data_IF_001313093041
#
_entry.id   IF_001313093041
#
_cell.length_a   1.000
_cell.length_b   1.000
_cell.length_c   1.000
_cell.angle_alpha   90.00
_cell.angle_beta   90.00
_cell.angle_gamma   90.00
#
_symmetry.space_group_name_H-M   'P 1'
#
loop_
_entity.id
_entity.type
_entity.pdbx_description
1 polymer ?
#
# COMPACT_ATOMS: atom_id res chain seq x y z
N UNK A 1 16.82 5.78 -29.94
CA UNK A 1 17.42 5.23 -28.27
C UNK A 1 15.54 5.43 -27.83
N UNK A 2 14.84 4.31 -27.78
CA UNK A 2 13.86 4.38 -26.70
C UNK A 2 14.05 4.44 -25.47
N UNK A 3 13.31 5.70 -24.76
CA UNK A 3 12.84 5.68 -23.44
C UNK A 3 12.54 4.31 -23.17
N UNK A 4 13.15 3.63 -22.37
CA UNK A 4 12.77 2.25 -21.63
C UNK A 4 11.74 3.20 -20.78
N UNK A 5 10.69 2.49 -20.85
CA UNK A 5 9.46 2.90 -20.05
C UNK A 5 9.74 2.52 -18.34
N UNK A 6 10.37 3.37 -17.55
CA UNK A 6 10.62 3.36 -16.86
C UNK A 6 9.55 2.34 -15.81
N UNK A 7 9.67 1.03 -15.84
CA UNK A 7 8.78 -0.27 -14.78
C UNK A 7 9.14 1.34 -13.41
N UNK A 8 7.84 1.35 -13.18
CA UNK A 8 7.81 1.82 -11.57
C UNK A 8 7.35 0.83 -11.07
N UNK A 9 8.08 -0.21 -10.07
CA UNK A 9 7.41 -0.94 -8.89
C UNK A 9 6.31 -0.38 -8.71
N UNK A 10 5.57 -1.21 -8.57
CA UNK A 10 3.71 -0.68 -8.01
C UNK A 10 3.52 -1.86 -6.86
N UNK A 11 3.15 -1.43 -5.89
CA UNK A 11 2.92 -2.70 -4.81
C UNK A 11 1.59 -2.93 -5.04
N UNK A 12 1.26 -4.67 -4.78
CA UNK A 12 0.35 -5.18 -5.13
C UNK A 12 0.01 -6.04 -4.39
N UNK A 13 -1.71 -6.56 -3.69
CA UNK A 13 -1.80 -7.90 -3.59
C UNK A 13 -1.28 -8.70 -4.22
N UNK A 14 -1.38 -10.18 -3.53
CA UNK A 14 -1.30 -11.45 -4.00
C UNK A 14 -2.11 -11.91 -5.00
N UNK A 15 -3.23 -11.33 -5.42
CA UNK A 15 -4.11 -11.11 -6.30
C UNK A 15 -4.01 -10.11 -7.95
N UNK A 16 -2.77 -9.58 -7.61
CA UNK A 16 -2.43 -8.79 -8.72
C UNK A 16 -3.20 -7.18 -8.14
N UNK A 17 -3.87 -7.05 -8.07
CA UNK A 17 -4.97 -5.50 -7.45
C UNK A 17 -3.67 -5.05 -6.78
N UNK A 18 -3.62 -3.72 -7.40
CA UNK A 18 -2.97 -2.36 -6.60
C UNK A 18 -3.48 -2.10 -5.54
N UNK A 19 -2.41 -1.70 -4.56
CA UNK A 19 -2.68 -1.34 -3.09
C UNK A 19 -3.22 0.35 -3.25
N UNK A 20 -3.97 0.92 -2.49
CA UNK A 20 -4.75 2.02 -2.71
C UNK A 20 -5.16 3.05 -1.60
N UNK A 21 -4.92 4.07 -1.09
CA UNK A 21 -5.42 4.56 0.24
C UNK A 21 -6.50 4.04 0.48
N UNK A 22 -6.96 4.07 1.53
CA UNK A 22 -8.09 3.16 2.00
C UNK A 22 -8.87 2.30 2.43
N UNK A 23 -7.64 1.11 1.65
CA UNK A 23 -8.05 -0.07 1.56
C UNK A 23 -7.67 -0.34 3.01
N UNK A 24 -9.24 -1.43 3.48
CA UNK A 24 -8.63 -2.28 4.50
C UNK A 24 -7.95 -3.59 4.17
N UNK A 25 -7.34 -4.38 4.95
CA UNK A 25 -6.21 -5.14 4.58
C UNK A 25 -6.19 -6.07 6.02
N UNK A 26 -6.38 -7.45 5.65
CA UNK A 26 -5.96 -8.38 6.49
C UNK A 26 -4.21 -8.47 6.53
N UNK A 27 -3.73 -8.96 7.67
CA UNK A 27 -2.29 -9.33 7.34
C UNK A 27 -1.83 -10.56 8.13
N UNK A 28 -1.09 -11.50 8.13
CA UNK A 28 -0.77 -12.55 8.18
C UNK A 28 -2.06 -13.52 9.04
N UNK A 29 -3.30 -13.47 8.54
CA UNK A 29 -4.50 -14.18 8.64
C UNK A 29 -5.23 -13.70 9.97
N UNK A 30 -4.76 -12.83 10.42
CA UNK A 30 -4.78 -12.47 11.90
C UNK A 30 -5.05 -10.82 11.98
N UNK A 31 -3.93 -9.96 11.52
CA UNK A 31 -4.09 -8.39 12.41
C UNK A 31 -4.71 -7.87 10.44
N UNK A 32 -5.35 -6.57 11.19
CA UNK A 32 -5.36 -5.95 10.03
C UNK A 32 -5.60 -4.49 10.28
N UNK A 33 -5.58 -3.60 8.88
CA UNK A 33 -5.24 -2.30 8.96
C UNK A 33 -5.98 -1.58 8.20
N UNK A 34 -5.60 -0.05 7.69
CA UNK A 34 -5.60 0.54 6.69
C UNK A 34 -4.74 1.13 5.97
N UNK A 35 -4.67 1.34 5.09
CA UNK A 35 -3.86 1.44 3.89
C UNK A 35 -4.09 3.10 4.15
N UNK A 36 -2.87 4.15 4.86
CA UNK A 36 -3.12 5.66 4.50
C UNK A 36 -2.11 6.18 3.62
N UNK A 37 -1.06 5.72 2.84
CA UNK A 37 -0.04 5.74 1.72
C UNK A 37 -0.25 4.71 0.69
N UNK A 38 -0.36 4.70 -0.50
CA UNK A 38 0.14 4.05 -1.58
C UNK A 38 0.86 5.01 -2.78
N UNK A 39 2.34 4.46 -2.26
CA UNK A 39 3.25 5.69 -2.11
C UNK A 39 3.43 5.64 -3.79
N UNK A 40 3.80 4.44 -4.35
CA UNK A 40 4.00 4.46 -5.85
C UNK A 40 2.66 5.11 -6.85
N UNK A 41 1.55 4.78 -6.31
CA UNK A 41 0.42 5.41 -7.11
C UNK A 41 0.31 6.99 -7.21
N UNK A 42 1.04 7.42 -5.76
CA UNK A 42 0.65 9.31 -4.94
C UNK A 42 -0.89 8.58 -4.65
N UNK A 43 -1.70 7.68 -4.05
CA UNK A 43 -2.73 7.43 -3.50
C UNK A 43 -2.41 7.80 -1.78
N UNK A 44 -3.49 8.81 -1.23
CA UNK A 44 -3.05 9.12 0.44
C UNK A 44 -4.33 9.22 0.77
N UNK A 45 -4.98 8.91 1.93
CA UNK A 45 -5.34 9.67 3.38
C UNK A 45 -4.48 10.41 3.80
N UNK A 46 -5.61 11.75 4.57
CA UNK A 46 -5.08 12.88 4.92
C UNK A 46 -3.47 12.08 6.15
N UNK A 47 -2.47 12.87 5.68
CA UNK A 47 -1.70 12.91 6.66
C UNK A 47 -0.85 11.46 6.14
N UNK A 48 -1.20 10.89 4.95
CA UNK A 48 -0.37 10.27 4.31
C UNK A 48 0.29 10.43 3.69
N UNK A 49 0.61 11.32 2.83
CA UNK A 49 1.60 12.61 2.44
C UNK A 49 2.67 12.90 2.96
N UNK A 50 2.79 12.71 4.16
CA UNK A 50 3.78 12.79 5.12
C UNK A 50 4.85 11.76 4.88
N UNK A 51 4.59 10.20 3.94
CA UNK A 51 5.16 9.60 4.35
C UNK A 51 5.73 9.47 2.71
N UNK A 52 5.47 10.25 1.57
CA UNK A 52 6.08 10.12 0.12
C UNK A 52 7.49 10.43 0.06
N UNK A 53 8.30 10.85 1.41
CA UNK A 53 9.83 10.72 1.45
C UNK A 53 10.18 9.16 0.98
N UNK A 54 9.74 8.34 1.74
CA UNK A 54 9.90 6.90 1.81
C UNK A 54 9.61 6.29 0.13
N UNK A 55 10.00 6.77 -0.81
CA UNK A 55 9.69 6.90 -2.41
C UNK A 55 8.40 5.77 -2.77
N UNK A 56 8.84 4.61 -2.46
CA UNK A 56 7.96 2.97 -2.60
C UNK A 56 6.69 2.45 -1.60
N UNK A 57 6.40 1.68 -2.13
CA UNK A 57 5.37 1.09 -1.14
C UNK A 57 4.23 1.88 -0.74
N UNK A 58 3.51 0.94 0.28
CA UNK A 58 2.33 0.95 1.33
C UNK A 58 3.11 2.01 2.60
N UNK A 59 2.14 2.38 3.38
CA UNK A 59 2.37 2.71 4.82
C UNK A 59 0.57 2.20 5.35
N UNK A 60 0.50 1.35 5.90
CA UNK A 60 -0.56 0.80 6.63
C UNK A 60 -0.38 0.92 8.38
N UNK A 61 -1.84 1.85 8.85
CA UNK A 61 -2.19 1.66 9.92
C UNK A 61 -2.69 0.65 10.85
N UNK A 62 -2.05 -0.12 11.35
CA UNK A 62 -2.02 -1.62 11.63
C UNK A 62 -2.84 -1.22 13.27
N UNK A 63 -3.39 -2.48 13.21
CA UNK A 63 -4.06 -2.77 14.80
C UNK A 63 -2.92 -3.02 15.79
N UNK A 64 -1.84 -3.58 15.48
CA UNK A 64 -0.74 -4.47 16.27
C UNK A 64 0.17 -3.55 16.54
N UNK A 65 0.63 -2.33 15.08
CA UNK A 65 1.55 -1.89 15.76
C UNK A 65 1.81 -0.48 15.02
N UNK A 66 0.43 -0.09 14.69
CA UNK A 66 0.22 1.84 14.26
C UNK A 66 0.86 1.72 13.00
N UNK A 67 1.48 2.71 12.68
CA UNK A 67 2.44 2.89 10.82
C UNK A 67 3.17 1.68 10.71
N UNK A 68 2.99 0.89 9.98
CA UNK A 68 3.87 0.00 9.39
C UNK A 68 4.34 0.14 7.96
N UNK A 69 5.47 0.32 7.23
CA UNK A 69 5.79 0.50 6.18
C UNK A 69 6.15 -1.14 5.40
N UNK A 70 5.68 -1.27 4.14
CA UNK A 70 5.48 -2.66 2.98
C UNK A 70 6.36 -1.84 1.80
N UNK A 71 7.63 -1.80 1.56
CA UNK A 71 8.80 -1.45 0.63
C UNK A 71 8.38 -2.06 -0.76
N UNK A 72 7.38 -3.37 -0.49
CA UNK A 72 7.11 -4.09 -1.69
C UNK A 72 6.60 -4.87 -1.64
N UNK A 73 5.72 -5.63 -2.55
CA UNK A 73 4.82 -6.65 -2.49
C UNK A 73 4.85 -7.67 -1.09
N UNK A 74 3.68 -8.37 -0.76
CA UNK A 74 3.70 -8.84 1.00
C UNK A 74 2.76 -9.85 0.49
N UNK A 75 3.24 -10.80 0.34
CA UNK A 75 1.70 -12.39 0.05
C UNK A 75 0.90 -12.69 1.60
N UNK A 76 1.10 -12.35 2.51
CA UNK A 76 0.72 -12.64 3.76
C UNK A 76 0.10 -10.89 3.78
N UNK A 77 -0.24 -10.07 2.68
CA UNK A 77 -1.30 -8.70 2.86
C UNK A 77 -2.19 -9.15 1.31
N UNK A 78 -3.72 -9.54 2.24
CA UNK A 78 -5.21 -9.49 1.76
C UNK A 78 -6.02 -7.97 2.10
N UNK A 79 -6.42 -7.50 0.47
CA UNK A 79 -7.49 -7.23 0.29
C UNK A 79 -8.74 -7.22 0.68
N UNK A 80 -9.12 -6.68 2.07
CA UNK A 80 -10.26 -7.48 3.00
C UNK A 80 -11.96 -6.45 1.89
N UNK A 81 -11.21 -4.92 1.62
CA UNK A 81 -12.34 -3.90 1.03
C UNK A 81 -11.80 -2.81 0.63
N UNK A 82 -11.77 -2.60 -0.75
CA UNK A 82 -11.55 -1.88 -1.55
C UNK A 82 -12.42 0.03 -0.93
N UNK A 83 -11.28 1.06 -0.66
CA UNK A 83 -12.12 2.39 -0.30
C UNK A 83 -13.20 2.36 -1.30
N UNK A 84 -14.37 3.29 -0.83
CA UNK A 84 -15.53 3.51 -1.28
C UNK A 84 -14.82 4.90 -2.31
N UNK A 85 -15.53 5.10 -4.03
CA UNK A 85 -14.69 6.11 -4.21
C UNK A 85 -15.72 7.75 -4.16
#
# INVERSE_FOLDING_TARGET
MAKRDAWRPMVKYADGQRVLAGDVVEIDGQYHGVVIAAIDDKSYLPGGEDWEYLGTGAMIDTDFGGLVHYPEDDEELVLVRRADS
#
